data_IF_156681511914
#
_entry.id   IF_156681511914
#
_cell.length_a   1.000
_cell.length_b   1.000
_cell.length_c   1.000
_cell.angle_alpha   90.00
_cell.angle_beta   90.00
_cell.angle_gamma   90.00
#
_symmetry.space_group_name_H-M   'P 1'
#
loop_
_entity.id
_entity.type
_entity.pdbx_description
1 polymer ?
#
# COMPACT_ATOMS: atom_id res chain seq x y z
N UNK A 1 -7.71 -6.11 9.54
CA UNK A 1 -8.37 -7.77 9.35
C UNK A 1 -9.18 -8.23 10.30
N UNK A 2 -10.35 -8.92 9.73
CA UNK A 2 -11.58 -9.18 10.72
C UNK A 2 -11.48 -10.90 10.22
N UNK A 3 -11.39 -12.12 11.26
CA UNK A 3 -11.61 -13.17 10.32
C UNK A 3 -12.50 -13.93 11.57
N UNK A 4 -13.65 -14.21 11.32
CA UNK A 4 -14.43 -15.48 12.11
C UNK A 4 -13.11 -17.09 11.64
N UNK A 5 -12.73 -17.71 12.78
CA UNK A 5 -12.35 -19.07 12.76
C UNK A 5 -13.40 -20.12 13.43
N UNK A 6 -13.39 -20.88 12.93
CA UNK A 6 -14.38 -22.54 13.09
C UNK A 6 -12.78 -23.50 12.93
N UNK A 7 -12.96 -24.07 14.17
CA UNK A 7 -11.80 -25.36 14.60
C UNK A 7 -12.38 -26.54 14.80
N UNK A 8 -12.61 -27.92 14.41
CA UNK A 8 -12.64 -29.01 15.06
C UNK A 8 -11.21 -29.71 15.28
N UNK A 9 -10.98 -29.92 17.10
CA UNK A 9 -10.10 -30.61 17.83
C UNK A 9 -10.33 -32.14 17.49
N UNK A 10 -9.05 -32.60 16.95
CA UNK A 10 -9.24 -34.08 17.16
C UNK A 10 -8.33 -34.27 17.62
N UNK A 11 -8.32 -35.83 17.83
CA UNK A 11 -7.37 -36.74 18.53
C UNK A 11 -6.34 -37.57 17.40
N UNK A 12 -5.44 -37.93 17.40
CA UNK A 12 -4.58 -38.96 17.00
C UNK A 12 -5.36 -39.95 16.24
N UNK A 13 -6.54 -40.45 16.70
CA UNK A 13 -7.38 -41.21 16.20
C UNK A 13 -8.38 -40.55 15.12
N UNK A 14 -8.66 -39.58 15.06
CA UNK A 14 -9.43 -38.14 14.64
C UNK A 14 -10.79 -38.36 15.45
N UNK A 15 -10.89 -38.58 16.46
CA UNK A 15 -12.04 -38.71 16.98
C UNK A 15 -12.18 -37.23 17.16
N UNK A 16 -13.60 -36.78 17.53
CA UNK A 16 -13.95 -35.38 17.90
C UNK A 16 -13.33 -35.38 19.46
N UNK A 17 -12.93 -34.23 19.87
CA UNK A 17 -12.74 -34.02 21.00
C UNK A 17 -13.49 -32.72 21.47
N UNK A 18 -13.56 -31.67 20.78
CA UNK A 18 -14.07 -30.31 20.57
C UNK A 18 -14.19 -29.48 19.53
N UNK A 19 -15.25 -28.60 19.97
CA UNK A 19 -15.16 -27.15 19.15
C UNK A 19 -15.11 -26.03 19.41
N UNK A 20 -14.40 -25.32 18.59
CA UNK A 20 -13.87 -23.72 18.78
C UNK A 20 -13.92 -23.02 17.83
N UNK A 21 -14.81 -21.24 18.48
CA UNK A 21 -15.25 -20.84 17.54
C UNK A 21 -14.38 -19.51 18.24
N UNK A 22 -14.14 -17.98 17.15
CA UNK A 22 -13.75 -17.37 18.15
C UNK A 22 -13.41 -16.12 16.92
N UNK A 23 -13.52 -14.59 17.26
CA UNK A 23 -13.17 -13.47 16.14
C UNK A 23 -11.57 -13.04 16.41
N UNK A 24 -10.79 -12.95 15.42
CA UNK A 24 -9.34 -12.95 15.23
C UNK A 24 -9.92 -11.31 14.50
N UNK A 25 -9.21 -10.61 15.49
CA UNK A 25 -9.18 -8.98 14.32
C UNK A 25 -7.32 -8.79 14.68
N UNK A 26 -7.11 -7.89 13.67
CA UNK A 26 -5.90 -7.66 13.64
C UNK A 26 -5.58 -6.31 13.12
N UNK A 27 -5.51 -4.73 13.57
CA UNK A 27 -5.27 -3.60 13.57
C UNK A 27 -3.76 -3.40 13.28
N UNK A 28 -3.65 -3.06 12.09
CA UNK A 28 -2.04 -2.26 12.05
C UNK A 28 -2.31 -0.57 11.56
N UNK A 29 -1.20 0.19 12.14
CA UNK A 29 -1.04 1.29 12.03
C UNK A 29 0.47 2.18 11.92
N UNK A 30 0.22 2.35 10.80
CA UNK A 30 1.45 3.04 10.41
C UNK A 30 2.09 4.88 10.44
N UNK A 31 2.87 5.40 10.76
CA UNK A 31 2.93 6.63 10.68
C UNK A 31 3.73 7.50 10.27
N UNK A 32 3.51 8.74 9.97
CA UNK A 32 3.80 10.01 9.06
C UNK A 32 4.73 10.71 10.06
N UNK A 33 5.88 10.74 10.55
CA UNK A 33 7.01 11.28 11.30
C UNK A 33 7.74 10.22 12.63
N UNK A 34 7.35 8.73 11.86
CA UNK A 34 8.26 8.00 13.02
C UNK A 34 8.07 6.67 12.49
N UNK A 35 9.48 6.09 12.36
CA UNK A 35 9.63 4.66 11.96
C UNK A 35 9.21 3.55 12.85
N UNK A 36 8.09 3.14 12.78
CA UNK A 36 7.02 2.64 13.46
C UNK A 36 6.02 2.35 13.22
N UNK A 37 5.15 0.93 13.40
CA UNK A 37 4.54 0.09 13.11
C UNK A 37 3.94 -0.44 14.67
N UNK A 38 2.33 -0.60 14.48
CA UNK A 38 1.63 -0.70 15.65
C UNK A 38 0.72 -1.49 15.42
N UNK A 39 0.27 -3.13 16.03
CA UNK A 39 -0.49 -3.69 15.90
C UNK A 39 -1.34 -4.15 17.09
N UNK A 40 -2.32 -4.33 16.68
CA UNK A 40 -3.53 -4.64 17.98
C UNK A 40 -3.90 -6.06 17.26
N UNK A 41 -4.06 -6.96 18.32
CA UNK A 41 -4.15 -8.25 17.79
C UNK A 41 -5.38 -8.41 18.86
N UNK A 42 -6.37 -9.11 18.60
CA UNK A 42 -7.66 -9.38 19.40
C UNK A 42 -7.86 -10.73 19.05
N UNK A 43 -8.72 -11.62 20.22
CA UNK A 43 -9.23 -12.81 20.04
C UNK A 43 -10.46 -12.97 20.71
N UNK A 44 -11.62 -12.76 20.07
CA UNK A 44 -12.76 -12.47 20.66
C UNK A 44 -14.14 -13.02 20.72
N UNK A 45 -14.87 -13.25 21.25
CA UNK A 45 -16.59 -14.01 21.12
C UNK A 45 -16.21 -15.70 20.82
N UNK A 46 -15.24 -15.82 22.19
CA UNK A 46 -14.83 -17.16 22.29
C UNK A 46 -16.09 -18.37 22.45
N UNK A 47 -16.22 -18.98 21.54
CA UNK A 47 -17.42 -20.18 22.09
C UNK A 47 -16.60 -21.12 22.09
N UNK A 48 -17.17 -22.68 22.55
CA UNK A 48 -16.57 -23.70 22.78
C UNK A 48 -17.78 -25.10 23.18
N UNK A 49 -17.59 -26.18 22.31
CA UNK A 49 -18.05 -26.63 22.92
C UNK A 49 -17.08 -28.60 22.49
N UNK A 50 -17.19 -29.00 23.80
CA UNK A 50 -16.55 -30.12 24.23
C UNK A 50 -17.50 -31.87 24.32
N UNK A 51 -16.73 -32.70 23.94
CA UNK A 51 -17.12 -34.01 24.38
C UNK A 51 -16.59 -34.07 25.66
N UNK A 52 -17.50 -34.96 26.14
CA UNK A 52 -17.71 -35.62 27.44
C UNK A 52 -16.80 -36.19 27.83
N UNK A 53 -16.05 -35.74 28.99
CA UNK A 53 -15.11 -35.62 29.37
C UNK A 53 -14.02 -34.99 29.22
N UNK A 54 -14.52 -34.04 27.90
CA UNK A 54 -13.34 -32.67 28.14
C UNK A 54 -13.45 -31.35 28.38
N UNK A 55 -12.63 -31.00 29.03
CA UNK A 55 -12.63 -29.43 29.54
C UNK A 55 -11.83 -28.25 28.90
N UNK A 56 -12.48 -27.43 28.13
CA UNK A 56 -12.31 -26.45 27.30
C UNK A 56 -11.51 -25.11 27.87
N UNK A 57 -11.75 -24.77 29.36
CA UNK A 57 -10.75 -23.91 30.41
C UNK A 57 -9.18 -24.39 30.06
N UNK A 58 -9.13 -26.12 29.86
CA UNK A 58 -7.70 -26.54 29.36
C UNK A 58 -7.19 -25.84 28.18
N UNK A 59 -7.87 -25.67 27.30
CA UNK A 59 -7.75 -25.43 25.52
C UNK A 59 -6.84 -24.04 25.86
N UNK A 60 -5.64 -23.80 25.23
CA UNK A 60 -4.67 -22.63 24.86
C UNK A 60 -4.93 -22.13 23.02
N UNK A 61 -5.02 -20.83 22.95
CA UNK A 61 -4.62 -20.34 22.31
C UNK A 61 -3.86 -19.24 22.04
N UNK A 62 -2.56 -19.54 21.11
CA UNK A 62 -1.87 -18.94 20.55
C UNK A 62 -1.45 -18.25 19.69
N UNK A 63 -1.01 -16.96 20.32
CA UNK A 63 -0.25 -16.34 18.78
C UNK A 63 1.23 -15.77 19.04
N UNK A 64 2.06 -16.18 17.90
CA UNK A 64 3.37 -16.05 17.51
C UNK A 64 3.41 -14.82 16.35
N UNK A 65 3.98 -13.55 16.69
CA UNK A 65 4.34 -12.86 15.62
C UNK A 65 5.72 -13.06 15.55
N UNK A 66 6.14 -13.15 14.41
CA UNK A 66 7.25 -13.27 13.89
C UNK A 66 7.92 -11.92 12.75
N UNK A 67 8.95 -11.65 12.27
CA UNK A 67 8.93 -10.65 11.50
C UNK A 67 10.33 -11.52 10.64
N UNK A 68 10.23 -10.71 9.23
CA UNK A 68 11.55 -11.15 8.43
C UNK A 68 11.83 -9.38 7.45
N UNK A 69 13.34 -9.71 7.20
CA UNK A 69 13.74 -8.45 6.29
C UNK A 69 14.14 -8.62 5.25
N UNK A 70 13.44 -8.39 4.52
CA UNK A 70 14.07 -7.97 2.79
C UNK A 70 15.12 -7.54 2.26
N UNK A 71 16.31 -8.22 2.23
CA UNK A 71 17.53 -7.18 2.32
C UNK A 71 17.85 -6.89 0.93
N UNK A 72 17.39 -7.32 -0.03
CA UNK A 72 17.41 -6.77 -1.19
C UNK A 72 16.87 -6.07 -1.70
N UNK A 73 15.79 -5.50 -0.76
CA UNK A 73 14.56 -3.93 -1.44
C UNK A 73 14.88 -2.92 -0.13
N UNK A 74 15.84 -3.25 0.67
CA UNK A 74 16.40 -2.52 1.86
C UNK A 74 17.74 -1.99 1.27
N UNK A 75 18.04 -0.70 2.50
CA UNK A 75 19.41 0.12 2.16
C UNK A 75 20.27 -0.63 2.87
N UNK A 76 21.34 -0.49 3.12
CA UNK A 76 22.39 -1.00 3.85
C UNK A 76 22.21 -0.79 5.25
N UNK A 77 22.66 -2.20 6.06
CA UNK A 77 22.20 -2.30 7.39
C UNK A 77 20.92 -2.24 7.77
N UNK A 78 20.28 -3.42 7.38
CA UNK A 78 18.87 -2.73 7.45
C UNK A 78 17.95 -3.42 9.43
N UNK A 79 17.51 -2.60 9.63
CA UNK A 79 17.41 -3.37 11.26
C UNK A 79 16.32 -3.04 11.01
N UNK A 80 15.30 -3.68 12.14
CA UNK A 80 13.64 -4.05 12.41
C UNK A 80 14.08 -3.98 13.87
N UNK A 81 13.44 -3.64 15.24
CA UNK A 81 13.80 -3.74 16.49
C UNK A 81 11.98 -4.63 16.82
N UNK A 82 12.03 -5.72 17.12
CA UNK A 82 11.15 -6.01 17.87
C UNK A 82 10.43 -5.57 19.21
N UNK A 83 8.75 -6.34 19.10
CA UNK A 83 8.63 -6.07 21.26
C UNK A 83 9.35 -7.11 21.55
N UNK A 84 9.39 -7.04 22.94
CA UNK A 84 9.98 -7.57 24.12
C UNK A 84 9.51 -8.97 24.07
N UNK A 85 7.75 -9.06 23.74
CA UNK A 85 7.20 -10.15 24.00
C UNK A 85 6.78 -10.32 22.34
N UNK A 86 6.52 -11.61 21.43
CA UNK A 86 6.35 -11.24 20.61
C UNK A 86 5.48 -13.07 20.27
N UNK A 87 4.66 -13.57 21.89
CA UNK A 87 4.17 -14.68 21.78
C UNK A 87 3.18 -14.79 23.06
N UNK A 88 2.08 -14.62 23.16
CA UNK A 88 1.30 -14.83 23.98
C UNK A 88 0.38 -16.04 23.76
N UNK A 89 0.68 -17.22 24.57
CA UNK A 89 -0.29 -18.42 25.02
C UNK A 89 -1.16 -18.20 26.34
N UNK A 90 -2.54 -18.09 25.98
CA UNK A 90 -3.48 -18.07 27.38
C UNK A 90 -4.21 -19.02 26.74
N UNK A 91 -5.19 -19.38 27.79
CA UNK A 91 -6.29 -20.29 28.05
C UNK A 91 -7.44 -19.17 27.33
N UNK A 92 -8.53 -19.68 27.33
CA UNK A 92 -9.94 -19.47 27.18
C UNK A 92 -10.33 -18.30 28.45
N UNK A 93 -10.21 -18.25 29.42
CA UNK A 93 -10.53 -17.55 30.48
C UNK A 93 -9.72 -16.06 30.08
N UNK A 94 -8.36 -16.29 30.32
CA UNK A 94 -7.25 -15.51 30.25
C UNK A 94 -7.71 -14.31 28.57
N UNK A 95 -7.73 -15.14 27.93
CA UNK A 95 -8.18 -13.85 26.58
C UNK A 95 -9.81 -13.63 26.70
N UNK A 96 -10.67 -14.29 27.13
CA UNK A 96 -11.94 -13.50 27.82
C UNK A 96 -11.70 -12.39 28.46
N UNK A 97 -11.30 -12.26 29.41
CA UNK A 97 -10.53 -11.44 30.33
C UNK A 97 -9.97 -10.06 29.44
N UNK A 98 -8.88 -10.34 29.06
CA UNK A 98 -7.46 -9.66 28.27
C UNK A 98 -7.76 -10.42 26.43
N UNK A 99 -8.95 -9.62 25.87
CA UNK A 99 -8.87 -9.85 24.54
C UNK A 99 -7.94 -9.25 23.71
N UNK A 100 -7.63 -7.90 23.82
CA UNK A 100 -6.46 -7.27 23.19
C UNK A 100 -4.91 -7.46 23.45
N UNK A 101 -4.16 -7.85 22.47
CA UNK A 101 -2.92 -7.38 22.77
C UNK A 101 -1.87 -6.31 21.65
N UNK A 102 -1.38 -5.55 22.34
CA UNK A 102 -0.80 -4.59 21.51
C UNK A 102 1.04 -5.13 21.22
N UNK A 103 1.20 -4.96 19.61
CA UNK A 103 2.43 -5.20 19.34
C UNK A 103 3.36 -3.55 18.96
N UNK A 104 4.59 -3.38 19.04
CA UNK A 104 5.31 -2.45 18.24
C UNK A 104 6.59 -2.94 17.73
N UNK A 105 6.75 -2.95 16.21
CA UNK A 105 7.98 -2.77 15.78
C UNK A 105 8.53 -1.38 15.01
N UNK A 106 9.95 -0.87 15.79
CA UNK A 106 10.56 0.27 14.83
C UNK A 106 11.71 -0.34 14.55
N UNK A 107 12.44 0.70 13.33
CA UNK A 107 13.55 0.86 13.07
C UNK A 107 14.67 2.13 13.19
N UNK A 108 15.55 1.48 13.47
CA UNK A 108 16.27 2.65 13.87
C UNK A 108 16.55 3.42 13.14
N UNK A 109 17.35 4.96 13.12
CA UNK A 109 17.41 5.59 12.46
C UNK A 109 18.96 6.46 12.52
N UNK A 110 19.75 6.63 11.95
CA UNK A 110 20.84 8.14 12.16
C UNK A 110 20.52 9.31 12.69
N UNK A 111 19.34 9.95 12.72
CA UNK A 111 18.85 11.02 12.61
C UNK A 111 19.43 11.68 11.59
N UNK A 112 19.67 11.70 10.30
CA UNK A 112 20.09 12.28 9.51
C UNK A 112 19.75 12.03 8.19
N UNK A 113 19.13 12.93 7.00
CA UNK A 113 19.16 12.82 6.03
C UNK A 113 20.36 12.67 4.79
N UNK A 114 20.10 11.75 4.56
CA UNK A 114 21.19 11.55 3.25
C UNK A 114 20.39 10.89 2.19
N UNK A 115 20.71 11.92 0.71
CA UNK A 115 19.99 11.91 -0.61
C UNK A 115 20.38 10.40 -0.77
N UNK A 116 21.76 9.60 -0.54
CA UNK A 116 22.14 8.68 -1.42
C UNK A 116 21.91 7.51 -0.45
N UNK A 117 21.26 7.81 0.78
CA UNK A 117 20.37 6.45 1.82
C UNK A 117 19.31 6.86 2.49
N UNK A 118 18.34 6.81 1.95
CA UNK A 118 16.69 6.87 2.90
C UNK A 118 16.52 6.20 3.75
N UNK A 119 17.58 4.84 3.93
CA UNK A 119 17.54 3.61 5.58
C UNK A 119 16.17 3.27 4.96
N UNK A 120 16.07 2.93 4.19
CA UNK A 120 14.89 1.86 3.45
C UNK A 120 14.71 0.46 4.44
N UNK A 121 13.95 -0.16 5.10
CA UNK A 121 13.79 -1.24 5.43
C UNK A 121 12.61 -1.69 5.31
N UNK A 122 12.42 -2.75 4.49
CA UNK A 122 11.72 -3.09 4.09
C UNK A 122 11.23 -4.38 4.95
N UNK A 123 10.59 -5.16 5.14
CA UNK A 123 9.95 -6.34 5.58
C UNK A 123 8.54 -6.97 5.67
N UNK A 124 8.41 -7.99 6.31
CA UNK A 124 7.39 -9.01 7.03
C UNK A 124 6.71 -8.98 8.24
N UNK A 125 6.05 -8.82 8.43
CA UNK A 125 5.36 -9.39 9.98
C UNK A 125 4.13 -10.19 9.79
N UNK A 126 4.55 -11.34 10.31
CA UNK A 126 3.68 -12.22 10.27
C UNK A 126 3.25 -12.98 11.56
N UNK A 127 1.57 -13.30 11.99
CA UNK A 127 1.18 -13.96 12.33
C UNK A 127 1.31 -15.71 12.49
N UNK A 128 1.53 -16.08 12.93
CA UNK A 128 1.33 -17.51 13.55
C UNK A 128 0.07 -17.60 14.23
N UNK A 129 -0.67 -18.83 14.74
CA UNK A 129 -1.30 -19.36 15.31
C UNK A 129 -1.50 -20.62 15.81
N UNK A 130 -1.52 -20.64 16.88
CA UNK A 130 -1.80 -22.53 17.25
C UNK A 130 -2.44 -22.68 18.28
N UNK A 131 -3.89 -23.53 18.67
CA UNK A 131 -4.67 -24.03 19.43
C UNK A 131 -4.19 -25.51 19.73
N UNK A 132 -4.11 -25.47 21.26
CA UNK A 132 -3.65 -27.06 21.76
C UNK A 132 -4.84 -27.04 22.90
N UNK A 133 -5.03 -28.67 22.75
CA UNK A 133 -6.26 -29.03 23.79
C UNK A 133 -5.25 -30.36 24.56
N UNK A 134 -5.27 -30.32 25.77
CA UNK A 134 -4.55 -31.78 26.27
C UNK A 134 -4.53 -33.19 26.04
N UNK A 135 -5.93 -33.26 24.93
CA UNK A 135 -6.27 -34.00 24.25
C UNK A 135 -6.54 -34.38 22.92
N UNK A 136 -6.49 -33.41 22.26
CA UNK A 136 -6.21 -33.26 20.64
C UNK A 136 -4.46 -33.17 19.97
N UNK A 137 -4.98 -33.70 18.77
CA UNK A 137 -3.64 -32.62 18.06
C UNK A 137 -3.50 -31.40 18.14
N UNK A 138 -2.68 -30.47 18.39
CA UNK A 138 -2.59 -29.09 18.48
C UNK A 138 -3.09 -28.33 16.90
N UNK A 139 -3.78 -27.71 16.53
CA UNK A 139 -4.17 -27.28 15.28
C UNK A 139 -3.14 -26.05 15.32
N UNK A 140 -2.18 -25.96 14.11
CA UNK A 140 -1.30 -24.61 13.70
C UNK A 140 -1.90 -23.87 12.55
N UNK A 141 -1.71 -22.93 12.07
CA UNK A 141 -1.73 -21.90 10.73
C UNK A 141 -0.58 -21.18 10.88
N UNK A 142 0.25 -21.50 10.70
CA UNK A 142 1.73 -21.03 10.48
C UNK A 142 1.80 -19.52 9.71
N UNK A 143 0.73 -19.05 8.56
CA UNK A 143 0.81 -17.64 8.44
C UNK A 143 -0.98 -17.40 8.56
N UNK A 144 -1.39 -16.78 9.63
CA UNK A 144 -2.68 -16.67 9.49
C UNK A 144 -2.91 -15.56 9.32
N UNK A 145 -1.96 -14.62 9.77
CA UNK A 145 -2.24 -12.92 8.74
C UNK A 145 -0.42 -12.48 8.40
N UNK A 146 -0.56 -11.80 7.50
CA UNK A 146 0.93 -11.11 7.41
C UNK A 146 0.63 -9.56 7.04
N UNK A 147 1.71 -8.66 6.85
CA UNK A 147 1.58 -7.70 6.20
C UNK A 147 3.31 -7.07 6.12
N UNK A 148 3.46 -6.52 4.87
CA UNK A 148 4.59 -6.11 4.26
C UNK A 148 4.79 -4.73 4.75
N UNK A 149 5.79 -4.40 5.29
CA UNK A 149 5.82 -2.78 5.92
C UNK A 149 7.49 -1.94 5.36
N UNK A 150 7.11 -1.27 5.37
CA UNK A 150 8.42 -0.21 4.72
C UNK A 150 8.83 0.84 5.67
N UNK A 151 9.84 1.07 6.69
CA UNK A 151 10.73 2.42 7.05
C UNK A 151 11.48 2.95 6.03
N UNK A 152 11.59 4.31 6.28
CA UNK A 152 12.22 5.05 5.85
C UNK A 152 12.55 6.21 6.54
N UNK A 153 13.86 6.81 6.06
CA UNK A 153 14.06 8.36 5.90
C UNK A 153 14.57 8.95 4.86
N UNK A 154 13.00 9.20 3.98
CA UNK A 154 13.20 9.76 2.93
C UNK A 154 13.22 11.61 2.76
N UNK A 155 13.56 11.93 3.82
CA UNK A 155 13.21 13.68 3.93
C UNK A 155 11.70 14.47 3.86
N UNK A 156 11.88 15.13 3.24
CA UNK A 156 10.59 16.06 2.63
C UNK A 156 9.54 15.50 1.73
N UNK A 157 10.58 14.84 0.88
CA UNK A 157 9.97 14.23 -0.49
C UNK A 157 8.91 13.10 -0.30
N UNK A 158 9.17 12.97 0.94
CA UNK A 158 8.07 11.48 1.09
C UNK A 158 7.25 11.99 2.47
N UNK A 159 6.57 13.08 2.86
CA UNK A 159 6.16 13.82 4.00
C UNK A 159 6.77 14.45 4.63
N UNK A 160 6.85 14.26 6.57
CA UNK A 160 7.92 14.20 7.19
C UNK A 160 8.95 13.12 6.50
N UNK A 161 9.97 13.51 7.42
CA UNK A 161 11.77 13.29 7.48
C UNK A 161 11.66 11.73 7.81
N UNK A 162 10.83 11.25 8.32
CA UNK A 162 10.90 9.45 8.11
C UNK A 162 9.40 8.84 8.34
N UNK A 163 9.47 7.78 8.41
CA UNK A 163 8.10 6.80 8.78
C UNK A 163 8.42 5.80 8.37
N UNK A 164 6.72 5.32 8.24
CA UNK A 164 6.33 3.52 8.23
C UNK A 164 5.42 3.92 7.25
N UNK A 165 4.94 2.76 6.26
CA UNK A 165 4.17 2.23 5.43
C UNK A 165 3.77 0.84 4.95
N UNK A 166 2.65 0.59 5.03
CA UNK A 166 2.20 -1.00 4.82
C UNK A 166 2.17 -0.57 3.01
N UNK A 167 3.61 -1.41 2.57
CA UNK A 167 3.37 -1.83 0.76
C UNK A 167 2.86 -2.17 0.32
N UNK A 168 2.25 -2.90 0.86
CA UNK A 168 1.15 -4.18 0.00
C UNK A 168 -0.34 -2.66 0.09
N UNK A 169 -0.05 -1.45 0.76
CA UNK A 169 -1.24 -1.00 0.67
C UNK A 169 -1.67 -0.48 -1.26
N UNK A 170 -2.79 -0.27 -1.66
CA UNK A 170 -2.73 0.26 -2.97
C UNK A 170 -3.08 2.05 -3.04
N UNK A 171 -2.26 2.57 -3.42
CA UNK A 171 -2.12 3.79 -3.21
C UNK A 171 -3.09 5.09 -4.13
N UNK A 172 -4.16 5.40 -4.21
CA UNK A 172 -4.98 5.84 -5.04
C UNK A 172 -4.59 6.99 -4.62
N UNK A 173 -4.50 8.17 -6.34
CA UNK A 173 -4.83 9.09 -6.68
C UNK A 173 -6.13 9.56 -7.10
N UNK A 174 -7.10 9.87 -6.51
CA UNK A 174 -8.79 10.09 -6.95
C UNK A 174 -8.89 11.46 -7.09
N UNK A 175 -9.62 11.48 -8.25
CA UNK A 175 -9.88 12.59 -9.03
C UNK A 175 -11.05 12.74 -9.40
N UNK A 176 -12.35 13.42 -9.67
CA UNK A 176 -13.64 13.71 -9.73
C UNK A 176 -13.84 14.42 -11.14
N UNK A 177 -14.84 14.23 -12.06
CA UNK A 177 -15.21 14.64 -13.10
C UNK A 177 -16.26 16.25 -12.75
N UNK A 178 -16.91 16.55 -11.04
CA UNK A 178 -17.84 16.99 -10.86
C UNK A 178 -16.92 18.09 -10.12
N UNK A 179 -15.58 18.04 -9.75
CA UNK A 179 -14.58 19.02 -8.71
C UNK A 179 -14.45 19.70 -9.64
N UNK A 180 -15.05 21.09 -9.71
CA UNK A 180 -14.63 22.08 -10.87
C UNK A 180 -12.96 22.80 -10.65
N UNK A 181 -12.50 22.08 -9.80
CA UNK A 181 -10.91 22.63 -9.27
C UNK A 181 -9.88 21.58 -10.56
N UNK A 182 -10.37 20.75 -10.73
CA UNK A 182 -9.75 19.52 -11.79
C UNK A 182 -10.33 18.48 -12.88
N UNK A 183 -11.41 19.42 -13.04
CA UNK A 183 -12.15 18.23 -13.92
C UNK A 183 -11.97 18.48 -15.12
N UNK A 184 -11.13 19.31 -15.56
CA UNK A 184 -10.58 18.85 -17.08
C UNK A 184 -9.19 17.73 -16.71
N UNK A 185 -8.29 18.49 -16.20
CA UNK A 185 -7.80 16.87 -15.72
C UNK A 185 -7.64 16.12 -15.20
N UNK A 186 -9.02 15.76 -14.83
CA UNK A 186 -9.95 14.54 -14.43
C UNK A 186 -10.35 13.92 -15.50
N UNK A 187 -10.74 14.77 -16.94
CA UNK A 187 -11.22 14.49 -18.30
C UNK A 187 -10.40 13.66 -18.99
N UNK A 188 -9.05 14.83 -19.07
CA UNK A 188 -8.08 14.58 -19.80
C UNK A 188 -7.42 13.02 -19.16
N UNK A 189 -7.29 12.54 -18.20
CA UNK A 189 -6.69 11.43 -17.45
C UNK A 189 -7.61 10.59 -17.72
N UNK A 190 -8.92 11.01 -17.67
CA UNK A 190 -10.27 9.37 -18.06
C UNK A 190 -9.74 9.31 -19.22
N UNK A 191 -9.83 10.28 -20.14
CA UNK A 191 -9.99 10.11 -21.91
C UNK A 191 -8.66 9.22 -22.08
N UNK A 192 -7.28 9.68 -21.44
CA UNK A 192 -5.96 8.46 -21.44
C UNK A 192 -6.32 7.30 -21.41
N UNK A 193 -7.01 7.13 -20.35
CA UNK A 193 -7.32 5.89 -19.43
C UNK A 193 -8.24 4.78 -20.55
N UNK A 194 -9.55 5.42 -21.30
CA UNK A 194 -10.48 4.70 -21.51
C UNK A 194 -10.43 4.77 -23.30
N UNK A 195 -9.84 5.82 -24.03
CA UNK A 195 -9.72 6.24 -25.47
C UNK A 195 -8.35 6.19 -25.41
N UNK A 196 -7.35 5.80 -25.25
CA UNK A 196 -6.33 6.15 -25.66
C UNK A 196 -5.98 6.67 -27.10
N UNK A 197 -6.17 5.96 -27.70
CA UNK A 197 -6.23 6.19 -29.43
C UNK A 197 -6.62 7.67 -29.73
N UNK A 198 -7.44 8.32 -28.85
CA UNK A 198 -8.20 9.59 -29.55
C UNK A 198 -7.24 10.82 -28.52
N UNK A 199 -5.98 10.60 -27.63
CA UNK A 199 -5.50 11.26 -27.16
C UNK A 199 -4.18 11.59 -27.68
N UNK A 200 -3.46 12.62 -27.42
CA UNK A 200 -2.24 12.90 -28.44
C UNK A 200 -0.69 12.64 -27.50
N UNK A 201 -0.20 11.69 -28.11
CA UNK A 201 0.41 11.37 -29.89
C UNK A 201 -0.39 10.70 -29.86
N UNK A 202 -1.33 10.35 -30.81
CA UNK A 202 -2.67 9.44 -31.61
C UNK A 202 -2.01 8.32 -32.46
N UNK A 203 -2.25 6.94 -31.99
CA UNK A 203 -1.70 5.83 -32.78
C UNK A 203 -2.42 4.81 -32.40
N UNK A 204 -2.85 3.95 -33.86
CA UNK A 204 -3.55 2.46 -33.10
C UNK A 204 -2.79 1.58 -32.30
N UNK A 205 -3.66 1.24 -31.32
CA UNK A 205 -3.10 0.14 -30.37
C UNK A 205 -2.59 0.89 -29.35
N UNK A 206 -2.75 2.52 -28.93
CA UNK A 206 -1.90 3.03 -28.25
C UNK A 206 -2.98 2.88 -26.65
N UNK A 207 -1.45 2.34 -25.90
CA UNK A 207 -2.16 1.76 -24.17
C UNK A 207 -1.26 2.89 -23.11
N UNK A 208 -1.70 2.98 -22.33
CA UNK A 208 -1.66 4.20 -21.48
C UNK A 208 -2.08 3.78 -19.67
N UNK A 209 -0.88 3.88 -19.13
CA UNK A 209 -0.95 2.79 -17.68
C UNK A 209 -1.48 3.89 -16.70
N UNK A 210 -1.74 3.17 -15.41
CA UNK A 210 -2.33 3.99 -14.20
C UNK A 210 -3.84 3.54 -13.73
N UNK A 211 -4.46 3.24 -14.56
CA UNK A 211 -5.69 2.91 -14.37
C UNK A 211 -6.20 2.29 -12.88
N UNK A 212 -6.84 2.64 -12.35
CA UNK A 212 -7.32 1.35 -11.39
C UNK A 212 -8.35 0.27 -11.55
N UNK A 213 -8.66 0.00 -12.65
CA UNK A 213 -9.34 -0.93 -13.44
C UNK A 213 -9.05 -1.51 -14.66
N UNK A 214 -9.18 -2.75 -15.15
CA UNK A 214 -8.58 -3.14 -16.46
C UNK A 214 -9.50 -2.28 -17.15
N UNK A 215 -9.11 -1.56 -18.51
CA UNK A 215 -9.47 -1.28 -19.77
C UNK A 215 -9.39 -1.88 -20.94
N UNK A 216 -10.48 -1.09 -22.04
CA UNK A 216 -10.20 -1.40 -23.04
C UNK A 216 -9.17 -2.48 -23.65
N UNK A 217 -8.29 -2.17 -23.40
CA UNK A 217 -6.63 -2.47 -23.62
C UNK A 217 -5.69 -3.37 -22.77
N UNK A 218 -6.37 -4.39 -21.60
CA UNK A 218 -5.28 -5.23 -20.95
C UNK A 218 -5.42 -4.96 -19.18
N UNK A 219 -4.80 -5.81 -18.84
CA UNK A 219 -4.67 -5.71 -17.49
C UNK A 219 -4.07 -4.20 -16.92
N UNK A 220 -4.58 -4.29 -15.45
CA UNK A 220 -3.28 -3.01 -14.79
C UNK A 220 -2.37 -2.49 -14.95
N UNK A 221 -1.39 -1.85 -14.84
CA UNK A 221 -0.32 -1.24 -14.75
C UNK A 221 -0.39 -0.07 -14.00
N UNK A 222 0.43 -0.01 -13.11
CA UNK A 222 0.70 0.81 -11.71
C UNK A 222 1.54 2.20 -13.02
N UNK A 223 1.48 3.55 -12.28
CA UNK A 223 2.31 4.26 -12.44
C UNK A 223 3.63 4.18 -11.10
N UNK A 224 4.94 4.64 -11.48
CA UNK A 224 5.88 4.94 -10.58
C UNK A 224 6.06 5.86 -10.52
N UNK A 225 5.99 6.70 -9.58
CA UNK A 225 6.74 7.82 -8.82
C UNK A 225 8.31 8.63 -9.50
N UNK A 226 8.31 8.77 -10.20
CA UNK A 226 9.95 9.54 -10.26
C UNK A 226 10.07 10.78 -9.65
N UNK A 227 11.63 10.86 -9.04
CA UNK A 227 11.52 11.99 -8.34
C UNK A 227 13.04 12.75 -9.28
N UNK A 228 13.40 12.35 -9.54
CA UNK A 228 14.71 12.71 -10.86
C UNK A 228 14.27 14.16 -11.35
N UNK A 229 14.73 15.32 -11.05
CA UNK A 229 14.28 16.39 -11.78
C UNK A 229 14.67 16.64 -13.19
N UNK A 230 15.82 16.08 -13.75
CA UNK A 230 15.79 16.08 -15.17
C UNK A 230 15.19 15.05 -15.67
N UNK A 231 14.73 14.20 -15.44
CA UNK A 231 13.79 13.01 -16.22
C UNK A 231 12.62 13.69 -16.29
N UNK A 232 11.97 13.77 -14.78
CA UNK A 232 10.64 15.03 -14.77
C UNK A 232 10.75 16.23 -15.74
N UNK A 233 12.11 16.91 -15.85
CA UNK A 233 12.11 17.92 -17.38
C UNK A 233 12.05 17.51 -18.50
N UNK A 234 12.45 16.20 -19.04
CA UNK A 234 12.52 15.80 -20.20
C UNK A 234 10.93 15.20 -20.40
N UNK A 235 10.32 14.36 -19.59
CA UNK A 235 9.11 14.35 -19.52
C UNK A 235 8.12 15.61 -20.13
N UNK A 236 8.31 16.38 -19.58
CA UNK A 236 7.60 17.88 -19.60
C UNK A 236 7.78 18.11 -21.13
N UNK A 237 9.01 18.58 -21.42
CA UNK A 237 9.57 18.87 -22.78
C UNK A 237 8.90 18.37 -23.66
N UNK A 238 9.01 16.35 -23.68
CA UNK A 238 8.37 15.77 -24.59
C UNK A 238 6.63 16.01 -24.72
N UNK A 239 5.95 16.56 -23.43
CA UNK A 239 4.94 16.83 -23.55
C UNK A 239 4.25 17.78 -24.42
N UNK A 240 5.32 19.05 -23.93
CA UNK A 240 5.02 20.31 -24.52
C UNK A 240 5.18 20.15 -25.99
N UNK A 241 5.99 19.35 -26.43
CA UNK A 241 6.73 19.75 -27.79
C UNK A 241 4.80 18.68 -28.48
N UNK A 242 4.25 17.89 -27.90
CA UNK A 242 3.48 17.31 -28.48
C UNK A 242 2.20 18.46 -28.36
N UNK A 243 2.22 19.31 -27.38
CA UNK A 243 0.47 20.09 -27.36
C UNK A 243 1.34 21.33 -28.67
N UNK A 244 2.46 21.86 -28.69
CA UNK A 244 2.71 22.45 -29.70
C UNK A 244 2.67 22.37 -31.07
N UNK A 245 3.00 20.88 -31.39
CA UNK A 245 2.54 20.39 -32.32
C UNK A 245 0.95 20.18 -32.77
N UNK A 246 0.43 19.97 -31.74
CA UNK A 246 -1.31 20.05 -32.32
C UNK A 246 -2.15 21.23 -32.13
N UNK A 247 -1.42 21.77 -31.09
CA UNK A 247 -2.30 23.16 -31.00
C UNK A 247 -1.62 24.61 -31.29
N UNK A 248 -0.34 24.67 -31.89
CA UNK A 248 0.51 25.49 -31.75
C UNK A 248 1.02 26.07 -30.63
N UNK A 249 1.93 27.46 -30.81
CA UNK A 249 2.28 27.99 -29.59
C UNK A 249 0.67 28.79 -28.65
N UNK A 250 0.92 28.33 -27.55
CA UNK A 250 -0.43 29.03 -26.40
C UNK A 250 0.46 29.85 -25.29
N UNK A 251 1.85 30.15 -25.88
CA UNK A 251 2.04 31.70 -24.71
C UNK A 251 0.88 32.62 -24.77
N UNK A 252 1.44 33.32 -24.29
CA UNK A 252 0.14 34.25 -23.87
C UNK A 252 -1.26 33.94 -23.37
N UNK A 253 -1.85 32.58 -23.84
CA UNK A 253 -2.90 32.20 -22.61
C UNK A 253 -3.22 32.19 -21.26
N UNK A 254 -4.10 31.70 -21.06
CA UNK A 254 -4.97 31.21 -19.68
C UNK A 254 -4.21 29.26 -19.87
N UNK A 255 -3.39 28.62 -21.06
CA UNK A 255 -4.00 27.13 -20.71
C UNK A 255 -2.44 26.88 -20.47
N UNK A 256 -2.28 25.52 -20.20
CA UNK A 256 -1.09 24.86 -19.63
C UNK A 256 -1.26 23.39 -20.18
N UNK A 257 0.07 22.85 -21.07
CA UNK A 257 0.04 21.50 -21.48
C UNK A 257 -0.06 20.56 -20.20
N UNK A 258 -1.27 19.72 -20.04
CA UNK A 258 -1.31 18.77 -18.88
C UNK A 258 -0.79 17.50 -20.02
N UNK A 259 -0.30 16.47 -19.02
CA UNK A 259 0.26 15.22 -19.09
C UNK A 259 -0.56 14.02 -18.51
N UNK A 260 -0.47 12.94 -19.21
CA UNK A 260 -0.75 11.75 -18.07
C UNK A 260 -0.22 10.33 -19.29
N UNK A 261 0.84 9.61 -18.78
CA UNK A 261 1.17 9.71 -17.12
C UNK A 261 1.82 10.91 -17.14
N UNK A 262 1.69 11.35 -15.68
CA UNK A 262 2.54 13.00 -15.14
C UNK A 262 3.79 12.59 -15.31
N UNK A 263 4.56 14.14 -15.59
CA UNK A 263 6.17 13.89 -15.33
C UNK A 263 6.64 13.97 -14.27
N UNK A 264 6.17 13.72 -13.04
CA UNK A 264 6.32 12.94 -12.31
C UNK A 264 6.43 11.00 -12.07
N UNK A 265 6.38 10.52 -13.38
CA UNK A 265 6.48 9.18 -12.82
C UNK A 265 6.97 8.45 -14.26
N UNK A 266 7.70 7.78 -13.94
CA UNK A 266 8.49 6.32 -14.89
C UNK A 266 8.00 6.23 -16.18
N UNK A 267 6.77 6.19 -16.52
CA UNK A 267 6.18 6.07 -17.47
C UNK A 267 5.72 7.13 -18.42
N UNK A 268 6.14 8.86 -17.54
CA UNK A 268 6.19 9.82 -18.36
C UNK A 268 6.61 10.07 -20.11
N UNK A 269 5.91 10.83 -20.38
CA UNK A 269 6.05 11.51 -21.92
C UNK A 269 7.32 11.06 -22.29
N UNK A 270 8.69 11.17 -21.79
CA UNK A 270 10.10 10.43 -22.92
C UNK A 270 10.14 9.11 -22.43
N UNK A 271 8.95 8.30 -21.90
CA UNK A 271 9.30 6.89 -21.46
C UNK A 271 9.23 6.56 -23.01
N UNK A 272 10.01 5.08 -23.44
CA UNK A 272 9.34 4.69 -24.87
C UNK A 272 8.42 3.99 -25.13
N UNK A 273 8.33 3.87 -26.35
CA UNK A 273 6.63 3.98 -27.27
C UNK A 273 5.58 5.07 -26.93
N UNK A 274 5.78 6.05 -26.37
CA UNK A 274 4.73 6.95 -26.44
C UNK A 274 3.47 6.85 -25.95
N UNK A 275 3.41 6.25 -25.10
CA UNK A 275 2.43 5.28 -24.18
C UNK A 275 1.66 6.99 -22.88
N UNK A 276 1.73 8.14 -23.60
CA UNK A 276 1.32 9.14 -22.82
C UNK A 276 0.19 9.96 -23.39
N UNK A 277 -0.77 10.99 -22.62
CA UNK A 277 -1.04 11.92 -23.37
C UNK A 277 -1.01 13.21 -23.04
N UNK A 278 -1.03 14.02 -24.20
CA UNK A 278 -0.89 15.59 -23.45
C UNK A 278 -2.24 16.39 -24.17
N UNK A 279 -2.18 17.49 -23.61
CA UNK A 279 -3.75 18.46 -23.68
C UNK A 279 -3.48 19.55 -23.13
N UNK A 280 -3.59 20.33 -23.78
CA UNK A 280 -4.07 22.06 -23.48
C UNK A 280 -5.28 21.90 -22.43
N UNK A 281 -5.36 22.74 -21.14
CA UNK A 281 -6.41 22.74 -20.48
C UNK A 281 -5.73 24.20 -19.48
N UNK A 282 -7.06 24.70 -18.76
CA UNK A 282 -7.27 25.91 -18.06
C UNK A 282 -5.90 25.90 -17.02
N UNK A 283 -4.97 26.40 -16.70
CA UNK A 283 -3.88 26.59 -15.82
C UNK A 283 -4.20 26.01 -14.72
N UNK A 284 -5.29 27.49 -14.01
CA UNK A 284 -5.43 26.45 -12.47
C UNK A 284 -5.90 25.68 -12.30
N UNK A 285 -6.65 24.77 -13.19
CA UNK A 285 -7.41 23.29 -13.05
C UNK A 285 -5.67 22.72 -13.02
N UNK A 286 -4.98 22.53 -14.01
CA UNK A 286 -3.48 22.12 -14.27
C UNK A 286 -2.63 21.81 -12.79
N UNK A 287 -2.95 23.24 -11.99
CA UNK A 287 -1.70 23.58 -11.34
C UNK A 287 -2.49 22.99 -10.13
N UNK A 288 -3.80 22.65 -9.99
CA UNK A 288 -4.30 22.01 -8.57
C UNK A 288 -4.30 20.85 -8.97
N UNK A 289 -4.36 20.03 -9.67
CA UNK A 289 -4.44 18.69 -9.87
C UNK A 289 -2.99 18.57 -9.82
N UNK A 290 -1.62 18.92 -10.14
CA UNK A 290 -0.42 18.83 -9.85
C UNK A 290 0.25 18.91 -8.32
N UNK A 291 -0.60 20.17 -7.48
CA UNK A 291 -0.55 20.14 -6.10
C UNK A 291 -1.48 18.71 -5.79
N UNK A 292 -2.25 18.22 -5.87
CA UNK A 292 -3.08 16.82 -5.23
C UNK A 292 -2.21 15.80 -5.28
N UNK A 293 -1.68 15.63 -6.67
CA UNK A 293 -0.50 14.77 -6.84
C UNK A 293 0.38 15.21 -5.51
N UNK A 294 0.71 15.95 -5.47
CA UNK A 294 1.84 15.75 -4.78
C UNK A 294 1.67 15.87 -3.00
N UNK A 295 0.32 15.88 -2.92
CA UNK A 295 -0.20 15.97 -1.98
C UNK A 295 -0.13 14.29 -1.46
N UNK A 296 -0.46 13.72 -2.35
CA UNK A 296 -0.82 12.36 -2.36
C UNK A 296 0.68 11.61 -2.53
N UNK A 297 1.18 12.12 -2.83
CA UNK A 297 3.07 11.62 -2.82
C UNK A 297 3.61 11.80 -1.42
N UNK A 298 2.95 12.79 -0.67
CA UNK A 298 3.88 12.75 0.81
C UNK A 298 2.79 11.96 1.71
N UNK A 299 1.33 12.11 1.51
CA UNK A 299 0.33 11.76 2.56
C UNK A 299 0.57 10.23 2.45
N UNK A 300 0.85 9.46 1.41
CA UNK A 300 1.10 8.47 1.24
C UNK A 300 2.70 8.07 1.51
N UNK A 301 3.84 8.82 1.48
CA UNK A 301 5.10 8.37 1.37
C UNK A 301 5.91 7.67 0.53
N UNK A 302 5.06 7.88 -0.76
CA UNK A 302 5.28 7.15 -2.15
C UNK A 302 6.82 7.48 -2.93
N UNK A 303 7.90 6.78 -2.48
CA UNK A 303 8.99 7.11 -2.55
C UNK A 303 9.61 6.62 -4.59
N UNK A 304 10.92 7.19 -4.99
CA UNK A 304 11.03 6.86 -6.10
C UNK A 304 10.65 4.99 -6.62
N UNK A 305 10.16 5.14 -7.48
CA UNK A 305 9.90 4.13 -7.92
C UNK A 305 8.78 3.08 -7.31
N UNK A 306 7.93 3.85 -6.18
CA UNK A 306 6.52 3.37 -5.77
C UNK A 306 6.04 3.20 -6.65
N UNK A 307 4.78 2.33 -6.92
CA UNK A 307 3.57 2.16 -7.37
C UNK A 307 2.51 2.51 -6.76
N UNK A 308 2.02 3.52 -8.01
CA UNK A 308 0.36 3.93 -7.31
C UNK A 308 -0.22 3.86 -8.45
N UNK A 309 -1.84 4.21 -8.47
CA UNK A 309 -2.82 4.35 -9.61
C UNK A 309 -4.06 5.24 -9.40
N UNK A 310 -4.67 5.47 -10.55
CA UNK A 310 -5.40 7.12 -10.38
C UNK A 310 -6.90 6.66 -11.04
N UNK A 311 -7.47 7.02 -10.02
CA UNK A 311 -9.22 6.69 -10.55
C UNK A 311 -10.12 8.13 -10.41
N UNK A 312 -10.61 8.28 -11.15
CA UNK A 312 -11.25 8.93 -11.91
C UNK A 312 -12.54 8.80 -11.61
N UNK A 313 -13.45 9.84 -11.12
CA UNK A 313 -15.02 9.72 -9.97
C UNK A 313 -16.08 10.19 -11.23
N UNK A 314 -17.37 9.54 -11.44
CA UNK A 314 -18.08 10.32 -12.05
C UNK A 314 -18.74 11.33 -11.57
#
# INVERSE_FOLDING_TARGET
MHQPVYLKLMDKERRLRGELWFDLWILGFSYDGSRRVDYTSSIENIRTKAVAGENPATWKIEQNFSHTINASESGPNPQMTKPAVTTRSENIAQWTAKPLWQLNYTSPDTGKLDPANTQVVTGMITLDMRVSSPTAVPWTDPVMAYSSVRFDYAGPTAGKHKGTVFSEARVELVMSLKDPAVDQSARHILDAQQLPERTFPSWAGKTVPGATEPRSHGATEPLHRLIDKDKQKKNRENAIATCNDVWGDYSGTKLQCDEYPFASTKEGAAAPGNRFSARLIEGTDNETGGRRLNDMFTLNRILDGDAFYVKITP
#
